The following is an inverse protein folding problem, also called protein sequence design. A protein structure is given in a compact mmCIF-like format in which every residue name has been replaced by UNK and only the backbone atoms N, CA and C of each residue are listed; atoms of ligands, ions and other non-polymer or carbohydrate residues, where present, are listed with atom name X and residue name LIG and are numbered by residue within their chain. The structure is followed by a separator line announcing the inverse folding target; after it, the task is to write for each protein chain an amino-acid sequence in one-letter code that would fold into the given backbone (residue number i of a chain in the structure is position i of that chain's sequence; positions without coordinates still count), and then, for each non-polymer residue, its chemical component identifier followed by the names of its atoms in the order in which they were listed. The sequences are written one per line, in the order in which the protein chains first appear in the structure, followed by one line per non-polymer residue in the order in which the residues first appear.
data_IF_082662057566
#
_entry.id   IF_082662057566
#
_cell.length_a   1.000
_cell.length_b   1.000
_cell.length_c   1.000
_cell.angle_alpha   90.00
_cell.angle_beta   90.00
_cell.angle_gamma   90.00
#
_symmetry.space_group_name_H-M   'P 1'
#
loop_
_entity.id
_entity.type
_entity.pdbx_description
1 polymer ?
#
# COMPACT_ATOMS: atom_id res chain seq x y z
N UNK A 1 19.33 -0.04 0.49
CA UNK A 1 19.74 -1.27 1.31
C UNK A 1 19.87 -1.28 2.06
N UNK A 2 19.51 -2.02 3.46
CA UNK A 2 19.24 -1.96 4.84
C UNK A 2 20.45 -3.02 4.90
N UNK A 3 21.87 -2.78 5.55
CA UNK A 3 22.41 -3.67 5.81
C UNK A 3 22.43 -3.62 7.77
N UNK A 4 22.30 -5.30 8.06
CA UNK A 4 22.89 -5.47 9.24
C UNK A 4 23.97 -6.01 9.13
N UNK A 5 24.62 -6.04 10.48
CA UNK A 5 25.90 -6.21 11.30
C UNK A 5 26.61 -7.53 11.00
N UNK A 6 26.02 -8.52 10.71
CA UNK A 6 26.28 -9.99 10.27
C UNK A 6 26.09 -10.38 8.74
N UNK A 7 26.36 -9.35 7.74
CA UNK A 7 26.57 -9.72 6.56
C UNK A 7 25.81 -11.47 5.99
N UNK A 8 24.65 -11.64 6.51
CA UNK A 8 23.68 -12.51 5.32
C UNK A 8 22.54 -11.51 5.19
N UNK A 9 22.62 -11.62 3.55
CA UNK A 9 21.89 -11.13 2.38
C UNK A 9 20.70 -12.32 2.42
N UNK A 10 19.58 -11.88 3.12
CA UNK A 10 18.44 -12.70 2.78
C UNK A 10 17.63 -12.46 1.19
N UNK A 11 17.37 -12.92 1.03
CA UNK A 11 16.73 -12.44 -0.43
C UNK A 11 15.33 -12.20 -0.26
N UNK A 12 15.16 -10.65 -0.60
CA UNK A 12 13.97 -10.09 -0.90
C UNK A 12 12.86 -11.43 -1.21
N UNK A 13 11.45 -12.10 -0.64
CA UNK A 13 10.50 -12.82 -1.05
C UNK A 13 9.84 -12.35 -1.87
N UNK A 14 10.03 -12.64 -3.27
CA UNK A 14 9.18 -12.66 -4.31
C UNK A 14 8.74 -13.65 -4.04
N UNK A 15 6.95 -13.36 -3.54
CA UNK A 15 5.69 -13.73 -3.50
C UNK A 15 5.66 -14.46 -5.49
N UNK A 16 5.71 -16.00 -5.12
CA UNK A 16 5.17 -16.59 -6.31
C UNK A 16 3.71 -16.56 -5.89
N UNK A 17 3.01 -16.42 -6.95
CA UNK A 17 1.23 -17.05 -7.42
C UNK A 17 1.20 -18.58 -8.00
N UNK A 18 0.26 -19.02 -6.46
CA UNK A 18 0.47 -20.68 -7.19
C UNK A 18 -1.30 -21.23 -6.96
N UNK A 19 -2.01 -20.98 -7.53
CA UNK A 19 -3.58 -21.81 -7.89
C UNK A 19 -3.43 -23.10 -7.66
N UNK A 20 -4.47 -23.63 -7.34
CA UNK A 20 -5.08 -25.07 -7.53
C UNK A 20 -4.18 -26.01 -6.18
N UNK A 21 -5.00 -26.84 -5.43
CA UNK A 21 -5.94 -27.46 -5.50
C UNK A 21 -6.66 -27.78 -4.37
N UNK A 22 -8.17 -28.50 -4.18
CA UNK A 22 -8.97 -29.09 -3.48
C UNK A 22 -8.35 -30.75 -3.73
N UNK A 23 -8.43 -31.14 -2.47
CA UNK A 23 -8.74 -32.35 -1.26
C UNK A 23 -9.19 -32.53 -0.27
N UNK A 24 -10.00 -33.25 0.45
CA UNK A 24 -10.50 -33.18 1.82
C UNK A 24 -10.05 -34.64 2.73
N UNK A 25 -9.73 -34.09 3.23
CA UNK A 25 -9.48 -35.40 4.02
C UNK A 25 -9.72 -35.18 5.64
N UNK A 26 -11.07 -36.64 5.99
CA UNK A 26 -11.69 -36.21 7.15
C UNK A 26 -11.26 -37.40 8.13
N UNK A 27 -11.62 -36.85 9.50
CA UNK A 27 -11.76 -37.40 10.80
C UNK A 27 -11.50 -36.66 11.85
N UNK A 28 -12.79 -36.87 13.11
CA UNK A 28 -12.66 -36.89 14.08
C UNK A 28 -12.28 -36.14 15.16
N UNK A 29 -12.87 -35.26 15.78
CA UNK A 29 -12.76 -34.95 17.31
C UNK A 29 -14.62 -35.06 17.81
N UNK A 30 -14.51 -35.83 18.77
CA UNK A 30 -15.71 -36.00 19.56
C UNK A 30 -15.61 -34.73 20.80
N UNK A 31 -16.65 -34.34 20.90
CA UNK A 31 -17.07 -33.94 22.36
C UNK A 31 -17.12 -32.03 22.61
N UNK A 32 -18.10 -31.65 23.21
CA UNK A 32 -18.36 -30.31 24.37
C UNK A 32 -18.37 -29.69 23.48
N UNK A 33 -19.94 -28.91 23.95
CA UNK A 33 -20.65 -27.62 23.65
C UNK A 33 -20.43 -27.06 22.39
N UNK A 34 -21.77 -27.13 21.76
CA UNK A 34 -22.59 -26.11 20.91
C UNK A 34 -22.96 -24.79 21.38
N UNK A 35 -22.04 -23.69 21.47
CA UNK A 35 -21.99 -22.59 21.53
C UNK A 35 -22.53 -21.84 20.29
N UNK A 36 -23.06 -22.49 19.70
CA UNK A 36 -23.25 -21.21 18.29
C UNK A 36 -23.80 -19.59 18.36
N UNK A 37 -22.48 -19.05 17.58
CA UNK A 37 -22.47 -17.71 17.71
C UNK A 37 -23.87 -17.53 16.87
N UNK A 38 -24.83 -16.88 17.66
CA UNK A 38 -26.01 -16.31 16.98
C UNK A 38 -25.46 -15.37 15.77
N UNK A 39 -25.96 -15.68 14.61
CA UNK A 39 -25.66 -14.37 13.84
C UNK A 39 -25.97 -12.85 13.65
N UNK A 40 -26.60 -12.57 14.89
CA UNK A 40 -26.51 -10.90 15.57
C UNK A 40 -24.91 -10.76 15.92
N UNK A 41 -23.94 -11.46 16.19
CA UNK A 41 -23.17 -11.45 17.24
C UNK A 41 -21.65 -11.02 15.81
N UNK A 42 -21.33 -11.50 14.80
CA UNK A 42 -21.01 -11.33 14.01
C UNK A 42 -20.84 -10.23 12.88
N UNK A 43 -22.12 -9.49 13.09
CA UNK A 43 -22.65 -8.36 12.08
C UNK A 43 -22.61 -7.90 12.27
N UNK A 44 -22.39 -6.95 13.93
CA UNK A 44 -21.83 -5.55 14.52
C UNK A 44 -20.21 -5.71 14.19
N UNK A 45 -19.46 -6.48 14.43
CA UNK A 45 -18.03 -5.95 14.04
C UNK A 45 -17.91 -6.23 12.53
N UNK A 46 -18.64 -7.06 11.18
CA UNK A 46 -18.39 -6.70 10.32
C UNK A 46 -19.34 -4.99 10.09
N UNK A 47 -20.22 -4.87 10.43
CA UNK A 47 -20.56 -3.26 10.01
C UNK A 47 -20.09 -2.61 10.32
N UNK A 48 -19.59 -2.30 11.35
CA UNK A 48 -18.77 -1.02 12.03
C UNK A 48 -17.08 -1.02 11.20
N UNK A 49 -16.76 -2.37 10.58
CA UNK A 49 -15.09 -2.36 9.81
C UNK A 49 -15.97 -1.79 8.34
N UNK A 50 -16.95 -1.95 7.53
CA UNK A 50 -17.61 -1.95 6.69
C UNK A 50 -17.51 -0.08 6.73
N UNK A 51 -18.22 0.48 7.67
CA UNK A 51 -18.68 1.47 7.73
C UNK A 51 -16.97 2.53 7.72
N UNK A 52 -16.17 1.85 8.69
CA UNK A 52 -14.61 2.41 8.86
C UNK A 52 -14.02 2.69 7.22
N UNK A 53 -14.29 1.44 6.70
CA UNK A 53 -13.47 1.17 5.14
C UNK A 53 -14.25 2.19 4.57
N UNK A 54 -15.65 2.18 4.43
CA UNK A 54 -16.26 3.53 3.60
C UNK A 54 -15.76 4.85 4.00
N UNK A 55 -15.69 4.94 5.17
CA UNK A 55 -15.35 6.51 5.53
C UNK A 55 -13.62 6.63 5.14
N UNK A 56 -12.91 5.57 5.47
CA UNK A 56 -10.96 5.67 4.51
C UNK A 56 -11.44 6.00 3.13
N UNK A 57 -12.22 4.83 2.43
CA UNK A 57 -12.35 5.04 1.40
C UNK A 57 -12.76 6.73 0.79
N UNK A 58 -13.72 7.48 1.53
CA UNK A 58 -14.08 8.74 1.52
C UNK A 58 -13.16 9.65 1.27
N UNK A 59 -12.11 9.66 2.63
CA UNK A 59 -11.24 10.51 2.21
C UNK A 59 -10.39 10.07 1.82
N UNK A 60 -9.43 9.23 1.28
CA UNK A 60 -8.78 8.63 0.37
C UNK A 60 -9.15 9.48 -1.06
N UNK A 61 -10.23 8.90 -1.32
CA UNK A 61 -10.73 10.01 -2.51
C UNK A 61 -10.47 11.31 -2.31
N UNK A 62 -10.35 12.13 -1.39
CA UNK A 62 -10.39 13.23 -1.20
C UNK A 62 -9.18 13.88 -1.37
N UNK A 63 -8.34 13.06 -0.65
CA UNK A 63 -7.00 13.48 -0.49
C UNK A 63 -5.85 13.07 -1.44
N UNK A 64 -6.12 11.37 -2.09
CA UNK A 64 -5.36 11.21 -2.94
C UNK A 64 -5.29 10.79 -3.93
N UNK A 65 -7.06 10.44 -4.69
CA UNK A 65 -7.15 10.09 -5.62
C UNK A 65 -6.82 11.49 -6.83
N UNK A 66 -7.03 12.47 -7.07
CA UNK A 66 -6.76 13.49 -7.74
C UNK A 66 -5.32 13.16 -7.98
N UNK A 67 -4.03 13.40 -7.14
CA UNK A 67 -2.78 13.34 -6.80
C UNK A 67 -2.07 12.30 -7.49
N UNK A 68 -2.95 10.85 -7.37
CA UNK A 68 -2.07 9.88 -7.85
C UNK A 68 -2.44 9.64 -9.24
N UNK A 69 -3.69 10.17 -9.47
CA UNK A 69 -4.07 9.83 -11.06
C UNK A 69 -3.20 11.12 -11.57
N UNK A 70 -2.65 12.49 -11.28
CA UNK A 70 -2.04 13.19 -12.02
C UNK A 70 -0.55 12.96 -12.49
N UNK A 71 0.24 12.14 -11.23
CA UNK A 71 1.39 11.20 -11.32
C UNK A 71 1.13 9.94 -12.46
N UNK A 72 0.26 9.62 -12.02
CA UNK A 72 0.42 8.48 -13.09
C UNK A 72 -0.09 8.55 -14.50
N UNK A 73 -0.49 9.69 -14.99
CA UNK A 73 -0.81 10.37 -15.75
C UNK A 73 0.31 11.14 -16.74
N UNK A 74 1.28 11.98 -16.02
CA UNK A 74 1.98 12.38 -16.02
C UNK A 74 3.47 11.52 -16.23
N UNK A 75 3.63 10.70 -15.92
CA UNK A 75 4.57 9.24 -15.33
C UNK A 75 4.30 8.58 -17.12
N UNK A 76 2.76 8.32 -17.30
CA UNK A 76 2.89 7.90 -18.85
C UNK A 76 2.95 8.75 -20.03
N UNK A 77 3.02 9.74 -19.95
CA UNK A 77 3.84 10.80 -20.73
C UNK A 77 4.88 11.11 -20.72
N UNK A 78 5.82 10.68 -20.00
CA UNK A 78 7.10 10.93 -19.53
C UNK A 78 8.05 10.46 -20.17
N UNK A 79 8.88 10.94 -20.85
CA UNK A 79 10.10 10.45 -21.31
C UNK A 79 10.95 9.22 -20.80
N UNK A 80 11.62 8.01 -20.91
CA UNK A 80 12.00 7.11 -20.30
C UNK A 80 13.30 7.92 -19.42
N UNK A 81 13.96 9.23 -19.80
CA UNK A 81 15.10 9.83 -18.86
C UNK A 81 14.34 10.52 -17.61
N UNK A 82 13.09 10.89 -17.75
CA UNK A 82 12.07 11.42 -16.97
C UNK A 82 11.91 10.59 -16.11
N UNK A 83 11.62 9.42 -16.63
CA UNK A 83 10.54 7.79 -15.67
C UNK A 83 11.30 7.88 -14.43
N UNK A 84 13.26 7.99 -14.91
CA UNK A 84 13.75 7.80 -13.57
C UNK A 84 13.74 8.79 -12.32
N UNK A 85 13.02 9.67 -12.78
CA UNK A 85 12.85 11.00 -11.81
C UNK A 85 11.83 10.70 -10.66
N UNK A 86 10.54 9.77 -11.43
CA UNK A 86 9.75 9.35 -10.99
C UNK A 86 9.81 8.03 -10.01
N UNK A 87 10.70 7.06 -10.64
CA UNK A 87 11.57 5.88 -10.06
C UNK A 87 12.20 6.42 -8.53
N UNK A 88 13.08 7.27 -8.39
CA UNK A 88 13.33 8.09 -7.82
C UNK A 88 12.48 8.61 -6.29
N UNK A 89 11.72 9.20 -6.81
CA UNK A 89 10.96 9.73 -5.77
C UNK A 89 9.99 9.09 -4.86
N UNK A 90 9.33 8.43 -5.91
CA UNK A 90 8.24 6.94 -5.30
C UNK A 90 9.02 6.05 -4.60
N UNK A 91 10.11 5.41 -4.92
CA UNK A 91 10.95 4.38 -4.17
C UNK A 91 11.76 4.95 -2.25
N UNK A 92 11.86 6.66 -2.94
CA UNK A 92 12.12 7.08 -2.03
C UNK A 92 10.82 7.50 -0.83
N UNK A 93 9.81 7.86 -1.65
CA UNK A 93 8.68 8.08 -0.23
C UNK A 93 8.14 6.88 -0.18
N UNK A 94 7.98 5.65 -0.99
CA UNK A 94 7.71 4.51 -0.08
C UNK A 94 8.35 3.68 0.41
N UNK A 95 9.99 3.92 0.60
CA UNK A 95 10.76 3.63 1.83
C UNK A 95 10.77 4.47 3.31
N UNK A 96 10.50 5.98 2.72
CA UNK A 96 10.24 7.09 3.96
C UNK A 96 8.97 6.35 5.02
N UNK A 97 8.21 5.42 3.89
CA UNK A 97 6.75 5.13 4.46
C UNK A 97 6.68 3.89 5.34
N UNK A 98 7.83 2.90 5.16
CA UNK A 98 8.22 1.77 5.76
C UNK A 98 8.52 1.97 7.11
N UNK A 99 7.62 1.06 7.72
CA UNK A 99 8.14 0.94 9.23
C UNK A 99 9.43 0.37 9.27
N UNK A 100 10.04 1.58 10.61
CA UNK A 100 11.55 1.40 10.88
C UNK A 100 11.93 -0.37 11.61
N UNK A 101 10.89 -0.91 11.73
CA UNK A 101 11.28 -2.39 12.34
C UNK A 101 10.04 -3.24 12.00
N UNK A 102 10.78 -4.26 10.65
CA UNK A 102 10.00 -5.25 10.41
C UNK A 102 9.57 -5.93 11.76
N UNK A 103 8.45 -5.96 12.16
CA UNK A 103 8.05 -6.88 13.04
C UNK A 103 6.92 -7.95 12.61
N UNK A 104 7.86 -9.42 12.88
CA UNK A 104 7.79 -10.47 11.85
C UNK A 104 6.37 -10.96 12.62
N UNK A 105 5.35 -10.22 13.39
CA UNK A 105 4.17 -11.01 14.23
C UNK A 105 3.72 -10.09 13.68
N UNK A 106 3.89 -8.52 12.61
CA UNK A 106 2.43 -8.02 11.98
C UNK A 106 2.05 -8.55 10.79
N UNK A 107 0.98 -8.63 10.46
CA UNK A 107 0.39 -9.10 9.62
C UNK A 107 0.57 -8.37 8.04
N UNK A 108 0.33 -8.85 6.97
CA UNK A 108 1.02 -7.74 5.77
C UNK A 108 -0.05 -6.57 5.48
N UNK A 109 -0.93 -7.03 5.59
CA UNK A 109 -1.77 -6.28 5.29
C UNK A 109 -1.75 -5.01 6.63
N UNK A 110 -1.79 -5.53 7.45
CA UNK A 110 -1.77 -4.01 8.82
C UNK A 110 -0.63 -3.15 8.76
N UNK A 111 0.53 -4.27 8.05
CA UNK A 111 1.67 -3.13 7.68
C UNK A 111 1.40 -2.35 6.59
N UNK A 112 0.99 -2.58 5.58
CA UNK A 112 0.34 -2.04 4.43
C UNK A 112 -0.72 -1.07 4.93
N UNK A 113 -1.42 -0.78 5.61
CA UNK A 113 -2.33 0.09 6.56
C UNK A 113 -1.86 0.84 6.97
N UNK A 114 -0.69 0.30 8.11
CA UNK A 114 0.24 1.65 8.55
C UNK A 114 1.25 2.42 7.79
N UNK A 115 1.69 1.88 6.40
CA UNK A 115 2.59 2.59 5.70
C UNK A 115 1.63 3.48 4.75
N UNK A 116 0.21 2.87 4.60
CA UNK A 116 -0.39 4.15 4.10
C UNK A 116 -1.17 5.29 4.65
N UNK A 117 -1.22 5.24 5.92
CA UNK A 117 -1.30 6.09 7.07
C UNK A 117 -0.41 7.04 6.69
N UNK A 118 0.91 6.53 7.26
CA UNK A 118 2.32 7.60 7.25
C UNK A 118 2.53 8.26 5.99
N UNK A 119 1.65 7.46 4.94
CA UNK A 119 1.85 8.58 3.28
C UNK A 119 0.59 9.59 3.01
N UNK A 120 -0.55 9.03 3.54
CA UNK A 120 -1.40 9.97 3.66
C UNK A 120 -1.27 11.06 4.94
N UNK A 121 -0.73 11.36 5.96
CA UNK A 121 -0.61 12.01 6.63
C UNK A 121 0.83 12.96 6.05
N UNK A 122 1.38 12.39 5.56
CA UNK A 122 2.41 13.50 4.87
C UNK A 122 1.74 14.19 3.95
N UNK A 123 0.84 14.05 3.03
CA UNK A 123 -0.03 14.64 2.01
C UNK A 123 -0.78 15.51 3.03
N UNK A 124 -1.24 15.52 3.89
CA UNK A 124 -2.25 15.64 4.39
C UNK A 124 -1.41 16.60 5.15
N UNK A 125 -0.64 17.19 5.31
CA UNK A 125 0.64 17.80 6.29
C UNK A 125 1.17 18.94 5.26
N UNK A 126 1.47 18.56 3.88
CA UNK A 126 1.85 19.46 2.68
C UNK A 126 0.38 20.09 2.44
N UNK A 127 -0.60 19.85 2.11
CA UNK A 127 -2.01 20.22 2.06
C UNK A 127 -2.08 21.50 2.76
N UNK A 128 -1.67 21.38 3.89
CA UNK A 128 -1.77 22.43 4.84
C UNK A 128 -1.03 23.38 5.20
N UNK A 129 0.96 22.88 4.67
CA UNK A 129 1.28 23.81 4.46
C UNK A 129 1.49 24.50 3.65
N UNK A 130 1.04 24.54 2.31
CA UNK A 130 1.10 25.09 1.10
C UNK A 130 0.65 26.16 0.72
N UNK A 131 1.02 27.26 1.64
CA UNK A 131 1.15 28.84 1.52
C UNK A 131 1.49 29.21 0.44
N UNK A 132 2.44 28.99 -0.40
CA UNK A 132 3.02 29.55 -1.31
C UNK A 132 4.14 28.86 -2.38
N UNK A 133 3.88 27.12 -2.30
CA UNK A 133 5.13 27.01 -3.23
C UNK A 133 4.42 26.08 -4.69
N UNK A 134 4.86 26.72 -5.38
CA UNK A 134 4.76 26.33 -7.09
C UNK A 134 5.69 26.12 -7.42
N UNK A 135 6.40 25.03 -6.68
CA UNK A 135 7.44 24.38 -6.68
C UNK A 135 6.85 23.10 -7.11
N UNK A 136 7.69 22.65 -8.65
CA UNK A 136 7.36 21.35 -8.98
C UNK A 136 7.68 20.20 -8.94
N UNK A 137 8.93 20.02 -8.01
CA UNK A 137 9.49 18.91 -7.34
C UNK A 137 8.23 18.88 -6.37
N UNK A 138 7.98 19.80 -5.21
CA UNK A 138 7.32 19.66 -3.83
C UNK A 138 5.64 19.18 -4.40
N UNK A 139 5.17 19.29 -5.32
CA UNK A 139 4.09 18.78 -5.99
C UNK A 139 4.20 17.13 -6.47
N UNK A 140 5.43 17.06 -7.30
CA UNK A 140 5.70 15.86 -7.26
C UNK A 140 6.03 14.97 -6.56
N UNK A 141 6.50 15.46 -4.96
CA UNK A 141 6.61 14.53 -3.75
C UNK A 141 5.77 14.26 -3.48
N UNK A 142 4.80 15.01 -3.62
CA UNK A 142 3.27 15.12 -2.83
C UNK A 142 2.09 13.68 -3.24
N UNK A 143 2.57 14.20 -4.69
CA UNK A 143 2.20 12.78 -5.68
C UNK A 143 2.18 11.81 -5.01
N UNK A 144 3.38 12.05 -5.31
CA UNK A 144 4.42 10.31 -5.01
C UNK A 144 4.02 9.65 -3.77
N UNK A 145 3.96 10.29 -2.50
CA UNK A 145 2.83 10.16 -1.00
C UNK A 145 1.69 9.56 -1.91
N UNK A 146 1.00 10.29 -2.29
CA UNK A 146 -0.69 9.85 -2.49
C UNK A 146 -0.26 8.75 -3.40
N UNK A 147 -0.03 8.44 -4.44
CA UNK A 147 0.35 7.02 -4.91
C UNK A 147 0.82 6.05 -4.63
N UNK A 148 1.66 6.10 -3.46
CA UNK A 148 2.23 5.20 -2.06
C UNK A 148 1.20 4.67 -1.59
N UNK A 149 0.62 5.54 -0.66
CA UNK A 149 -0.82 5.46 0.22
C UNK A 149 -1.35 4.79 -0.91
N UNK A 150 -2.25 5.25 -1.52
CA UNK A 150 -2.73 4.44 -2.59
C UNK A 150 -2.41 2.72 -2.76
N UNK A 151 -1.00 2.56 -3.12
CA UNK A 151 -0.62 1.12 -3.61
C UNK A 151 -1.21 0.79 -1.97
N UNK A 152 -0.06 0.82 -0.86
CA UNK A 152 -0.29 0.19 0.41
C UNK A 152 -1.74 -0.16 1.04
N UNK A 153 -2.57 1.05 0.49
CA UNK A 153 -3.96 0.63 0.86
C UNK A 153 -4.51 -0.38 -0.33
N UNK A 154 -4.32 -0.23 -1.66
CA UNK A 154 -4.27 -1.90 -2.15
C UNK A 154 -3.76 -2.76 -1.85
N UNK A 155 -2.84 -2.89 -1.41
CA UNK A 155 -1.98 -4.11 -0.99
C UNK A 155 -2.76 -4.67 0.31
N UNK A 156 -3.58 -3.80 1.30
CA UNK A 156 -4.06 -3.88 2.37
C UNK A 156 -6.04 -4.27 1.90
N UNK A 157 -6.26 -4.47 0.94
CA UNK A 157 -7.15 -4.90 0.58
C UNK A 157 -8.68 -3.85 0.82
N UNK A 158 -8.59 -2.85 0.69
CA UNK A 158 -8.90 -1.73 1.38
C UNK A 158 -9.98 -1.28 0.54
N UNK A 159 -9.60 -1.50 -0.92
CA UNK A 159 -10.33 -0.78 -1.76
C UNK A 159 -11.39 -2.09 -2.62
N UNK A 160 -11.47 -2.85 -2.00
CA UNK A 160 -12.90 -4.17 -2.20
C UNK A 160 -14.11 -4.12 -2.83
N UNK A 161 -14.53 -2.78 -2.02
CA UNK A 161 -15.62 -2.37 -2.44
C UNK A 161 -15.55 -1.33 -3.16
N UNK A 162 -14.78 -0.85 -3.55
CA UNK A 162 -14.84 0.56 -4.76
C UNK A 162 -14.10 -0.05 -6.41
N UNK A 163 -14.65 -0.03 -6.89
CA UNK A 163 -13.89 -0.90 -8.23
C UNK A 163 -13.01 0.39 -8.66
N UNK A 164 -13.12 1.25 -8.87
CA UNK A 164 -12.50 2.63 -8.95
C UNK A 164 -11.30 3.00 -8.10
N UNK A 165 -11.11 3.03 -6.87
CA UNK A 165 -10.05 2.86 -6.40
C UNK A 165 -9.42 1.96 -6.38
N UNK A 166 -9.78 0.68 -6.77
CA UNK A 166 -9.32 -0.76 -6.55
C UNK A 166 -8.83 -0.71 -7.56
N UNK A 167 -8.79 -0.24 -8.96
CA UNK A 167 -8.12 -0.01 -10.48
C UNK A 167 -7.37 0.91 -10.05
N UNK A 168 -7.08 2.28 -9.71
CA UNK A 168 -6.09 3.02 -9.47
C UNK A 168 -5.09 2.32 -8.50
N UNK A 169 -5.54 1.58 -7.71
CA UNK A 169 -4.77 1.14 -6.45
C UNK A 169 -3.66 0.24 -7.11
N UNK A 170 -4.57 -1.36 -7.93
CA UNK A 170 -3.31 -1.69 -8.66
C UNK A 170 -2.31 -0.80 -9.83
N UNK A 171 -3.00 0.00 -10.41
CA UNK A 171 -1.79 0.70 -11.28
C UNK A 171 -0.50 1.54 -10.25
N UNK A 172 -1.25 2.00 -9.22
CA UNK A 172 -0.12 2.57 -8.34
C UNK A 172 0.89 1.35 -7.49
N UNK A 173 0.19 0.16 -7.38
CA UNK A 173 1.04 -0.53 -6.95
C UNK A 173 1.80 -0.98 -7.94
N UNK A 174 1.78 -1.49 -8.98
CA UNK A 174 2.50 -1.65 -10.22
C UNK A 174 3.73 -1.12 -10.24
N UNK A 175 3.38 0.52 -10.43
CA UNK A 175 4.35 1.63 -10.47
C UNK A 175 5.47 1.67 -9.40
N UNK A 176 5.08 1.48 -8.25
CA UNK A 176 5.47 1.66 -7.09
C UNK A 176 6.62 -0.17 -7.13
N UNK A 177 6.32 -1.12 -7.47
CA UNK A 177 6.83 -1.98 -7.64
C UNK A 177 7.97 -1.46 -8.42
N UNK A 178 7.68 -1.24 -10.03
CA UNK A 178 8.55 -0.92 -10.82
C UNK A 178 9.65 -0.52 -10.32
N UNK A 179 9.32 0.80 -9.27
CA UNK A 179 10.12 1.98 -8.93
C UNK A 179 11.26 1.68 -8.24
N UNK A 180 10.76 0.48 -7.18
CA UNK A 180 11.62 0.29 -6.26
C UNK A 180 12.51 -1.17 -6.90
N UNK A 181 12.29 -2.16 -7.41
CA UNK A 181 12.65 -2.39 -8.24
C UNK A 181 14.22 -2.00 -9.21
N UNK A 182 13.87 -0.85 -10.03
CA UNK A 182 14.54 -0.13 -10.63
C UNK A 182 15.48 0.69 -9.61
N UNK A 183 15.19 1.15 -8.19
CA UNK A 183 16.04 1.52 -7.25
C UNK A 183 17.25 0.65 -7.01
N UNK A 184 16.43 -0.79 -6.59
CA UNK A 184 17.30 -1.64 -5.96
C UNK A 184 18.46 -2.14 -6.89
N UNK A 185 18.13 -2.39 -8.13
CA UNK A 185 18.88 -2.97 -9.40
C UNK A 185 20.20 -1.26 -9.39
N UNK A 186 20.06 -0.18 -9.62
CA UNK A 186 20.60 1.03 -9.20
C UNK A 186 21.88 0.87 -7.64
N UNK A 187 21.40 0.62 -6.86
CA UNK A 187 22.15 0.59 -5.82
C UNK A 187 23.15 -0.66 -5.99
N UNK A 188 22.71 -1.11 -6.58
CA UNK A 188 23.80 -2.82 -6.84
C UNK A 188 24.72 -2.31 -7.95
N UNK A 189 24.80 -1.36 -8.20
CA UNK A 189 25.56 -1.00 -9.57
C UNK A 189 26.71 -0.13 -9.02
#
# INVERSE_FOLDING_TARGET
MFVNTEGVILPIAIFPLLSTRIIPARRNFSGFFHFAPTAREAVAPMFNWFNSDRQTIRQDRRYLEARARRLLQSYLTSSDEQKQRYYQVIAGAAAACQPGVSDPSLENEKLANRSAEAATNVVKSRIRQARYENDQLAILITDAYATVAIAYRRAAAAYTADKEMERLGTAAVHLVTIANSFMGAESER
#
